data_IF_519663855937
#
_entry.id   IF_519663855937
#
_cell.length_a   1.000
_cell.length_b   1.000
_cell.length_c   1.000
_cell.angle_alpha   90.00
_cell.angle_beta   90.00
_cell.angle_gamma   90.00
#
_symmetry.space_group_name_H-M   'P 1'
#
loop_
_entity.id
_entity.type
_entity.pdbx_description
1 polymer ?
#
# COMPACT_ATOMS: atom_id res chain seq x y z
N UNK A 1 17.01 37.38 -25.31
CA UNK A 1 17.11 36.09 -24.89
C UNK A 1 17.06 35.08 -23.73
N UNK A 2 15.60 34.51 -23.63
CA UNK A 2 14.99 34.00 -22.72
C UNK A 2 15.33 33.09 -21.85
N UNK A 3 16.17 32.57 -21.00
CA UNK A 3 16.76 31.10 -20.86
C UNK A 3 15.46 30.67 -20.12
N UNK A 4 15.05 29.70 -21.20
CA UNK A 4 14.33 28.35 -20.53
C UNK A 4 15.10 27.30 -19.79
N UNK A 5 14.57 27.86 -18.34
CA UNK A 5 14.50 26.37 -17.15
C UNK A 5 14.17 25.29 -17.46
N UNK A 6 14.82 24.20 -17.76
CA UNK A 6 14.28 22.57 -17.67
C UNK A 6 13.84 22.50 -16.44
N UNK A 7 12.65 21.86 -16.34
CA UNK A 7 11.78 21.15 -15.32
C UNK A 7 13.19 19.66 -15.01
N UNK A 8 13.39 20.14 -13.37
CA UNK A 8 14.16 18.74 -12.79
C UNK A 8 12.90 17.93 -12.82
N UNK A 9 13.64 17.07 -13.92
CA UNK A 9 12.77 15.56 -13.03
C UNK A 9 13.08 14.99 -12.19
N UNK A 10 11.46 14.80 -11.57
CA UNK A 10 11.30 14.05 -10.32
C UNK A 10 11.59 12.42 -10.69
N UNK A 11 12.53 12.53 -9.76
CA UNK A 11 13.62 11.17 -9.68
C UNK A 11 11.73 9.64 -9.72
N UNK A 12 12.42 8.96 -10.71
CA UNK A 12 11.51 7.99 -11.09
C UNK A 12 11.62 6.89 -10.58
N UNK A 13 10.96 6.37 -9.23
CA UNK A 13 10.86 4.69 -8.74
C UNK A 13 10.65 3.99 -9.78
N UNK A 14 11.51 3.47 -10.73
CA UNK A 14 11.17 2.15 -11.69
C UNK A 14 10.90 1.02 -10.97
N UNK A 15 10.09 0.51 -11.28
CA UNK A 15 9.95 -1.12 -10.76
C UNK A 15 11.12 -1.70 -11.81
N UNK A 16 11.08 -3.04 -11.28
CA UNK A 16 12.19 -4.09 -11.86
C UNK A 16 11.65 -3.91 -13.59
N UNK A 17 12.13 -3.38 -14.45
CA UNK A 17 11.73 -3.40 -15.75
C UNK A 17 12.27 -4.75 -16.14
N UNK A 18 11.18 -5.87 -16.47
CA UNK A 18 11.05 -6.67 -17.19
C UNK A 18 11.53 -6.51 -18.40
N UNK A 19 11.71 -5.46 -19.31
CA UNK A 19 11.90 -5.14 -20.40
C UNK A 19 12.91 -5.93 -21.40
N UNK A 20 13.78 -6.60 -20.55
CA UNK A 20 14.85 -7.21 -21.32
C UNK A 20 14.96 -8.53 -20.58
N UNK A 21 14.04 -9.12 -21.11
CA UNK A 21 14.00 -10.47 -20.12
C UNK A 21 13.91 -11.46 -21.44
N UNK A 22 15.32 -12.30 -21.20
CA UNK A 22 15.15 -13.40 -22.90
C UNK A 22 13.71 -14.45 -21.76
N UNK A 23 12.92 -14.44 -23.14
CA UNK A 23 11.61 -15.12 -22.30
C UNK A 23 11.63 -16.65 -23.48
N UNK A 24 11.35 -17.50 -22.54
CA UNK A 24 10.56 -18.64 -23.55
C UNK A 24 9.31 -19.09 -22.70
N UNK A 25 8.33 -19.37 -23.74
CA UNK A 25 6.77 -20.04 -22.82
C UNK A 25 6.44 -21.34 -23.76
N UNK A 26 5.62 -22.06 -22.93
CA UNK A 26 5.14 -23.20 -23.76
C UNK A 26 2.91 -23.17 -23.29
N UNK A 27 2.58 -23.82 -23.93
CA UNK A 27 1.29 -23.71 -23.31
C UNK A 27 0.42 -22.94 -23.90
N UNK A 28 -0.85 -23.09 -24.20
CA UNK A 28 -1.80 -22.16 -24.46
C UNK A 28 -2.04 -21.14 -24.03
N UNK A 29 -1.84 -21.12 -22.47
CA UNK A 29 -1.74 -19.75 -21.92
C UNK A 29 -0.42 -18.74 -21.52
N UNK A 30 0.43 -19.50 -21.88
CA UNK A 30 2.22 -19.01 -22.04
C UNK A 30 2.34 -17.86 -22.62
N UNK A 31 1.65 -17.97 -23.77
CA UNK A 31 2.05 -16.31 -24.65
C UNK A 31 1.25 -15.27 -23.76
N UNK A 32 0.19 -15.32 -23.19
CA UNK A 32 -0.66 -14.73 -22.75
C UNK A 32 -0.04 -13.88 -21.06
N UNK A 33 0.48 -15.07 -20.23
CA UNK A 33 1.03 -14.93 -19.20
C UNK A 33 2.44 -13.98 -19.61
N UNK A 34 3.11 -14.25 -20.20
CA UNK A 34 4.69 -13.71 -20.53
C UNK A 34 4.39 -12.13 -21.33
N UNK A 35 2.95 -11.67 -21.83
CA UNK A 35 2.68 -10.39 -22.19
C UNK A 35 2.20 -9.59 -20.97
N UNK A 36 1.40 -10.36 -20.13
CA UNK A 36 1.07 -10.26 -18.99
C UNK A 36 2.60 -9.10 -17.76
N UNK A 37 3.38 -10.34 -18.01
CA UNK A 37 4.75 -9.75 -16.92
C UNK A 37 5.57 -8.86 -17.67
N UNK A 38 5.65 -8.76 -18.86
CA UNK A 38 6.14 -7.78 -19.79
C UNK A 38 5.91 -5.93 -19.10
N UNK A 39 6.23 -5.13 -18.13
CA UNK A 39 5.93 -4.01 -17.86
C UNK A 39 6.11 -3.14 -19.02
N UNK A 40 5.70 -2.07 -19.72
CA UNK A 40 5.57 -1.05 -20.69
C UNK A 40 6.50 -0.48 -20.02
N UNK A 41 7.89 -0.25 -21.24
CA UNK A 41 8.83 0.98 -20.94
C UNK A 41 8.64 2.16 -21.30
N UNK A 42 7.75 2.90 -19.99
CA UNK A 42 7.38 4.20 -20.16
C UNK A 42 6.35 4.44 -19.02
N UNK A 43 6.81 5.60 -17.47
CA UNK A 43 6.00 6.45 -17.51
C UNK A 43 4.95 6.14 -15.94
N UNK A 44 4.89 7.24 -15.16
CA UNK A 44 4.37 6.76 -13.62
C UNK A 44 2.84 6.65 -14.21
N UNK A 45 2.20 6.87 -15.63
CA UNK A 45 0.98 6.43 -16.29
C UNK A 45 0.44 5.18 -15.79
N UNK A 46 1.45 4.09 -15.56
CA UNK A 46 1.06 2.56 -14.91
C UNK A 46 0.15 2.71 -13.76
N UNK A 47 0.40 4.05 -12.62
CA UNK A 47 0.09 4.20 -11.37
C UNK A 47 -0.89 5.13 -11.40
N UNK A 48 -1.75 5.19 -12.92
CA UNK A 48 -3.31 5.59 -12.51
C UNK A 48 -4.42 5.87 -11.48
N UNK A 49 -5.59 6.09 -10.87
CA UNK A 49 -6.00 5.87 -9.91
C UNK A 49 -5.60 5.91 -8.85
N UNK A 50 -6.06 5.02 -7.68
CA UNK A 50 -5.57 4.82 -6.45
C UNK A 50 -4.35 3.93 -6.51
N UNK A 51 -3.70 3.40 -7.09
CA UNK A 51 -2.48 2.58 -6.70
C UNK A 51 -1.04 3.12 -6.60
N UNK A 52 -1.14 4.40 -6.45
CA UNK A 52 0.10 5.74 -6.38
C UNK A 52 -0.03 6.19 -4.58
N UNK A 53 -1.02 5.56 -3.81
CA UNK A 53 -1.52 6.52 -2.79
C UNK A 53 -0.64 6.09 -1.68
N UNK A 54 -0.15 4.69 -1.58
CA UNK A 54 0.88 4.11 -0.68
C UNK A 54 1.99 3.56 -1.14
N UNK A 55 3.09 4.00 -0.51
CA UNK A 55 4.32 2.71 -0.72
C UNK A 55 3.87 1.71 -0.38
N UNK A 56 4.21 0.61 -1.15
CA UNK A 56 4.16 -1.05 -0.82
C UNK A 56 5.41 -1.72 -1.53
N UNK A 57 5.95 -3.00 -0.95
CA UNK A 57 7.16 -3.34 -1.78
C UNK A 57 6.45 -4.31 -2.50
N UNK A 58 6.95 -4.89 -3.78
CA UNK A 58 6.87 -6.19 -4.37
C UNK A 58 5.19 -6.16 -4.53
N UNK A 59 4.96 -5.27 -5.14
CA UNK A 59 3.94 -5.19 -5.64
C UNK A 59 3.71 -5.41 -7.14
N UNK A 60 2.19 -6.16 -8.23
CA UNK A 60 1.65 -6.04 -9.34
C UNK A 60 2.38 -4.34 -9.99
N UNK A 61 2.54 -4.37 -11.13
CA UNK A 61 2.41 -3.21 -12.13
C UNK A 61 1.04 -3.26 -12.63
N UNK A 62 0.06 -2.19 -12.10
CA UNK A 62 -1.42 -2.25 -13.17
C UNK A 62 -1.50 -3.08 -14.47
N UNK A 63 -0.79 -2.81 -14.75
CA UNK A 63 -1.25 -3.45 -16.24
C UNK A 63 -0.71 -5.18 -16.35
N UNK A 64 -0.24 -5.86 -15.29
CA UNK A 64 -0.13 -7.11 -15.47
C UNK A 64 -2.00 -7.89 -14.83
N UNK A 65 -2.45 -7.49 -13.86
CA UNK A 65 -3.85 -7.67 -13.70
C UNK A 65 -4.65 -7.63 -14.64
N UNK A 66 -4.48 -6.32 -15.18
CA UNK A 66 -5.18 -5.64 -16.39
C UNK A 66 -5.02 -6.75 -17.55
N UNK A 67 -3.97 -7.10 -18.00
CA UNK A 67 -3.65 -8.14 -19.14
C UNK A 67 -4.84 -9.45 -18.79
N UNK A 68 -4.67 -9.82 -17.62
CA UNK A 68 -4.78 -11.22 -17.28
C UNK A 68 -6.70 -11.03 -16.94
N UNK A 69 -7.34 -10.09 -16.26
CA UNK A 69 -8.34 -9.77 -16.26
C UNK A 69 -9.01 -9.31 -17.69
N UNK A 70 -8.38 -9.03 -18.90
CA UNK A 70 -9.13 -9.13 -19.95
C UNK A 70 -8.74 -10.52 -20.34
N UNK A 71 -8.07 -11.20 -20.47
CA UNK A 71 -8.08 -12.49 -21.19
C UNK A 71 -8.81 -13.46 -20.62
N UNK A 72 -9.56 -13.21 -19.29
CA UNK A 72 -10.30 -14.18 -18.47
C UNK A 72 -11.51 -13.53 -18.96
N UNK A 73 -12.23 -12.20 -19.11
CA UNK A 73 -13.29 -12.05 -20.22
C UNK A 73 -13.79 -12.79 -21.30
N UNK A 74 -12.28 -13.03 -21.92
CA UNK A 74 -12.68 -14.22 -23.39
C UNK A 74 -12.76 -14.97 -22.98
N UNK A 75 -12.63 -15.91 -22.14
CA UNK A 75 -12.44 -17.42 -21.74
C UNK A 75 -13.53 -17.59 -20.64
N UNK A 76 -14.52 -16.71 -20.27
CA UNK A 76 -15.55 -16.90 -19.31
C UNK A 76 -17.01 -15.96 -20.12
N UNK A 77 -16.84 -15.59 -21.46
CA UNK A 77 -18.05 -15.04 -22.27
C UNK A 77 -18.38 -13.82 -22.33
N UNK A 78 -17.47 -13.26 -21.25
CA UNK A 78 -17.84 -11.93 -21.05
C UNK A 78 -18.72 -11.87 -19.31
N UNK A 79 -18.87 -13.14 -18.83
CA UNK A 79 -19.32 -13.01 -17.17
C UNK A 79 -18.05 -12.64 -15.84
N UNK A 80 -18.59 -12.29 -14.96
CA UNK A 80 -17.60 -11.77 -14.10
C UNK A 80 -17.41 -13.09 -13.29
N UNK A 81 -15.99 -13.50 -13.20
CA UNK A 81 -15.47 -14.69 -12.85
C UNK A 81 -15.33 -14.41 -11.39
N UNK A 82 -14.79 -15.23 -10.06
CA UNK A 82 -14.84 -14.93 -8.85
C UNK A 82 -13.56 -15.06 -8.30
N UNK A 83 -12.82 -14.14 -8.33
CA UNK A 83 -11.64 -14.18 -8.24
C UNK A 83 -10.64 -13.73 -6.58
N UNK A 84 -10.05 -14.61 -6.33
CA UNK A 84 -8.99 -14.53 -5.18
C UNK A 84 -7.56 -14.10 -4.97
N UNK A 85 -7.05 -12.65 -4.51
CA UNK A 85 -5.57 -12.87 -3.93
C UNK A 85 -5.35 -13.35 -2.99
N UNK A 86 -4.57 -14.65 -2.34
CA UNK A 86 -4.63 -15.11 -0.82
C UNK A 86 -2.87 -14.12 -0.36
N UNK A 87 -2.38 -13.34 -1.08
CA UNK A 87 -1.90 -12.66 -0.75
C UNK A 87 -1.58 -11.02 -1.17
N UNK A 88 -2.83 -10.68 -1.06
CA UNK A 88 -3.14 -9.42 -1.91
C UNK A 88 -2.15 -8.81 -1.84
N UNK A 89 -1.20 -8.32 -0.71
CA UNK A 89 -0.86 -7.00 -0.46
C UNK A 89 -0.94 -5.92 -0.98
N UNK A 90 -0.57 -4.98 -1.84
CA UNK A 90 -0.98 -3.74 -1.59
C UNK A 90 -2.31 -3.20 -2.58
N UNK A 91 -3.23 -4.95 -3.11
CA UNK A 91 -4.22 -4.61 -3.30
C UNK A 91 -4.94 -4.25 -5.07
N UNK A 92 -3.13 -4.59 -5.95
CA UNK A 92 -3.45 -3.87 -7.39
C UNK A 92 -4.25 -4.74 -7.85
N UNK A 93 -4.95 -6.43 -7.64
CA UNK A 93 -5.29 -7.08 -8.60
C UNK A 93 -7.12 -6.31 -8.15
N UNK A 94 -7.24 -6.55 -6.92
CA UNK A 94 -8.53 -6.18 -5.93
C UNK A 94 -9.26 -4.75 -6.95
N UNK A 95 -8.52 -3.37 -7.17
CA UNK A 95 -8.15 -1.89 -7.60
C UNK A 95 -8.56 -2.36 -9.47
N UNK A 96 -8.33 -3.15 -9.62
CA UNK A 96 -8.33 -3.64 -11.50
C UNK A 96 -9.26 -4.79 -11.75
N UNK A 97 -9.89 -5.22 -11.11
CA UNK A 97 -11.68 -6.21 -10.69
C UNK A 97 -12.37 -5.52 -10.62
N UNK A 98 -12.11 -4.42 -9.59
CA UNK A 98 -13.54 -3.33 -9.37
C UNK A 98 -14.04 -2.05 -10.70
N UNK A 99 -12.92 -2.28 -10.65
CA UNK A 99 -13.29 -1.47 -12.24
C UNK A 99 -13.65 -1.94 -13.32
N UNK A 100 -13.94 -3.14 -13.27
CA UNK A 100 -14.65 -4.45 -14.11
C UNK A 100 -15.68 -4.71 -13.86
N UNK A 101 -16.22 -3.91 -12.66
CA UNK A 101 -17.18 -4.60 -11.76
C UNK A 101 -17.63 -6.12 -11.10
N UNK A 102 -16.23 -6.50 -10.86
CA UNK A 102 -16.24 -7.71 -10.79
C UNK A 102 -15.67 -8.37 -9.57
N UNK A 103 -16.34 -8.95 -8.69
CA UNK A 103 -16.18 -9.72 -7.01
C UNK A 103 -15.20 -10.08 -6.85
N UNK A 104 -14.48 -9.66 -5.87
CA UNK A 104 -12.90 -10.22 -5.79
C UNK A 104 -12.98 -9.83 -4.19
N UNK A 105 -11.63 -11.52 -3.98
CA UNK A 105 -11.40 -11.18 -2.32
C UNK A 105 -10.33 -11.35 -2.51
N UNK A 106 -9.38 -10.50 -1.52
CA UNK A 106 -8.15 -10.66 -1.01
C UNK A 106 -7.78 -10.89 0.47
N UNK A 107 -6.74 -11.50 0.70
CA UNK A 107 -5.88 -12.05 2.26
C UNK A 107 -4.98 -11.43 2.29
N UNK A 108 -4.42 -11.04 2.87
CA UNK A 108 -3.06 -10.86 3.62
C UNK A 108 -2.85 -10.84 5.23
N UNK A 109 -1.68 -11.50 6.12
CA UNK A 109 -1.88 -11.57 7.19
C UNK A 109 -1.27 -10.15 7.80
N UNK A 110 -0.54 -9.35 7.09
CA UNK A 110 -0.04 -8.00 7.20
C UNK A 110 -0.96 -6.40 7.16
N UNK A 111 -1.13 -6.29 8.52
CA UNK A 111 -2.64 -5.43 8.74
C UNK A 111 -2.31 -4.04 8.10
N UNK A 112 -1.12 -3.50 7.75
CA UNK A 112 -0.78 -1.92 6.57
C UNK A 112 -1.12 -2.85 5.28
N UNK A 113 -1.17 -3.75 4.75
CA UNK A 113 -1.66 -4.28 3.39
C UNK A 113 -2.89 -4.18 3.19
N UNK A 114 -3.54 -4.59 4.33
CA UNK A 114 -5.30 -4.58 4.73
C UNK A 114 -5.77 -3.61 4.53
N UNK A 115 -5.26 -2.54 5.20
CA UNK A 115 -5.39 -1.12 5.46
C UNK A 115 -5.03 -0.21 4.19
N UNK A 116 -4.35 -0.35 3.16
CA UNK A 116 -3.86 -0.06 1.93
C UNK A 116 -4.45 -0.62 0.72
N UNK A 117 -5.10 -1.77 0.83
CA UNK A 117 -5.98 -2.37 0.11
C UNK A 117 -7.19 -2.26 0.28
N UNK A 118 -7.98 -1.98 1.20
CA UNK A 118 -8.98 -1.32 1.63
C UNK A 118 -9.32 -0.36 1.22
N UNK A 119 -8.42 0.87 1.27
CA UNK A 119 -7.94 2.37 0.85
C UNK A 119 -7.97 2.79 -0.40
N UNK A 120 -7.18 2.13 -1.23
CA UNK A 120 -6.99 2.15 -2.38
C UNK A 120 -8.12 1.33 -3.29
N UNK A 121 -9.14 0.52 -2.71
CA UNK A 121 -10.82 0.11 -3.29
C UNK A 121 -11.47 0.83 -2.83
N UNK A 122 -11.41 1.81 -2.16
CA UNK A 122 -12.30 2.84 -1.48
C UNK A 122 -12.65 3.83 -2.52
N UNK A 123 -13.67 3.54 -3.25
CA UNK A 123 -14.02 5.02 -4.35
C UNK A 123 -15.09 5.53 -3.33
N UNK A 124 -15.21 7.17 -3.39
CA UNK A 124 -15.70 7.76 -1.89
C UNK A 124 -16.94 8.47 -2.76
N UNK A 125 -17.57 9.41 -2.47
CA UNK A 125 -19.06 10.16 -3.04
C UNK A 125 -18.10 11.55 -2.65
N UNK A 126 -18.83 12.36 -3.44
CA UNK A 126 -18.48 13.83 -2.72
C UNK A 126 -18.43 13.95 -0.95
N UNK A 127 -19.83 13.93 -0.83
CA UNK A 127 -19.89 14.13 0.46
C UNK A 127 -19.20 13.22 1.76
N UNK A 128 -18.80 12.21 1.04
CA UNK A 128 -18.15 11.41 2.35
C UNK A 128 -16.61 11.73 2.13
N UNK A 129 -16.24 12.36 0.68
CA UNK A 129 -15.03 13.17 0.86
C UNK A 129 -14.41 14.54 1.74
N UNK A 130 -16.01 15.25 1.78
CA UNK A 130 -16.05 16.31 2.92
C UNK A 130 -15.91 15.93 4.35
N UNK A 131 -16.46 14.74 4.52
CA UNK A 131 -16.11 14.16 6.10
C UNK A 131 -15.17 14.09 6.31
N UNK A 132 -14.19 13.46 5.77
CA UNK A 132 -12.80 13.10 5.66
C UNK A 132 -12.07 14.14 6.49
N UNK A 133 -12.51 15.53 4.93
CA UNK A 133 -11.66 16.75 5.35
C UNK A 133 -12.02 17.45 6.38
N UNK A 134 -13.14 17.49 7.18
CA UNK A 134 -13.59 18.35 8.52
C UNK A 134 -13.01 17.46 9.56
N UNK A 135 -12.91 16.04 9.21
CA UNK A 135 -12.44 15.56 10.39
C UNK A 135 -10.36 15.59 10.63
N UNK A 136 -9.64 16.13 9.11
CA UNK A 136 -8.52 16.66 9.25
C UNK A 136 -8.64 17.73 9.88
N UNK A 137 -9.39 18.59 9.42
CA UNK A 137 -9.37 20.13 10.16
C UNK A 137 -9.74 20.02 11.43
N UNK A 138 -10.36 19.59 12.06
CA UNK A 138 -10.63 19.04 12.95
C UNK A 138 -9.14 18.71 13.83
N UNK A 139 -8.60 17.54 13.40
CA UNK A 139 -7.48 17.04 13.97
C UNK A 139 -6.06 18.14 13.75
N UNK A 140 -6.16 18.93 12.66
CA UNK A 140 -5.20 19.88 12.71
C UNK A 140 -5.20 21.03 13.70
N UNK A 141 -6.80 21.34 14.08
CA UNK A 141 -6.71 22.28 14.99
C UNK A 141 -6.56 22.30 16.65
N UNK A 142 -6.92 20.97 16.48
CA UNK A 142 -6.11 20.22 17.95
C UNK A 142 -4.94 20.16 17.90
N UNK A 143 -4.04 19.18 16.94
CA UNK A 143 -2.44 19.21 17.54
C UNK A 143 -1.94 20.48 17.22
N UNK A 144 -2.67 21.72 16.83
CA UNK A 144 -2.06 23.05 16.99
C UNK A 144 -2.34 23.48 18.54
N UNK A 145 -3.76 23.43 19.05
CA UNK A 145 -3.68 23.48 20.24
C UNK A 145 -3.08 22.90 21.15
N UNK A 146 -3.10 21.44 21.29
CA UNK A 146 -1.76 20.63 22.08
C UNK A 146 -0.35 21.02 21.82
N UNK A 147 -0.01 21.95 20.57
CA UNK A 147 0.97 22.24 20.50
C UNK A 147 1.58 23.50 21.49
N UNK A 148 0.81 24.43 21.06
CA UNK A 148 0.46 25.73 21.98
C UNK A 148 0.78 25.26 23.59
N UNK A 149 -0.45 24.42 24.11
CA UNK A 149 -0.49 24.24 25.51
C UNK A 149 0.33 22.80 26.26
N UNK A 150 2.06 22.51 25.21
CA UNK A 150 2.70 21.77 25.51
C UNK A 150 2.22 20.29 26.13
N UNK A 151 1.46 20.15 25.32
CA UNK A 151 0.82 18.82 26.06
C UNK A 151 1.48 17.14 25.87
N UNK A 152 1.72 16.60 26.99
CA UNK A 152 2.86 15.94 26.69
C UNK A 152 2.16 14.50 26.27
N UNK A 153 2.56 13.31 25.38
CA UNK A 153 2.33 12.70 24.33
C UNK A 153 2.50 11.06 24.96
N UNK A 154 1.89 10.16 25.20
CA UNK A 154 2.78 8.74 25.62
C UNK A 154 2.48 8.15 24.64
N UNK A 155 3.29 7.13 24.09
CA UNK A 155 2.78 6.03 22.94
C UNK A 155 4.29 4.62 23.51
N UNK A 156 3.25 3.88 23.18
CA UNK A 156 4.20 2.07 23.63
C UNK A 156 5.45 2.14 23.11
N UNK A 157 5.71 2.95 22.06
CA UNK A 157 7.24 2.97 21.44
C UNK A 157 8.06 4.32 20.73
N UNK A 158 7.82 4.92 21.97
CA UNK A 158 8.33 6.11 22.24
C UNK A 158 10.10 5.91 21.88
N UNK A 159 10.75 5.07 22.42
CA UNK A 159 12.02 4.74 22.77
C UNK A 159 12.43 4.67 21.17
N UNK A 160 12.09 3.94 20.79
CA UNK A 160 12.17 2.91 18.86
C UNK A 160 12.03 4.29 18.52
N UNK A 161 10.59 4.86 18.14
CA UNK A 161 10.55 5.75 16.99
C UNK A 161 11.34 7.38 17.41
N UNK A 162 11.75 7.82 18.59
CA UNK A 162 12.13 9.26 18.27
C UNK A 162 13.65 8.76 17.68
N UNK A 163 14.64 7.69 17.72
CA UNK A 163 15.81 7.62 16.68
C UNK A 163 15.39 7.35 15.47
N UNK A 164 14.45 7.55 14.76
CA UNK A 164 14.15 7.62 13.14
C UNK A 164 13.61 8.40 12.51
N UNK A 165 13.17 10.03 13.46
CA UNK A 165 12.27 11.20 13.46
C UNK A 165 13.73 12.08 13.58
N UNK A 166 13.65 13.80 12.83
CA UNK A 166 13.84 14.70 13.62
C UNK A 166 13.18 15.17 15.15
N UNK A 167 13.61 15.65 16.02
CA UNK A 167 12.95 15.56 17.06
C UNK A 167 11.88 16.47 16.53
N UNK A 168 11.73 17.69 16.57
CA UNK A 168 10.09 18.51 15.97
C UNK A 168 9.63 17.69 15.11
N UNK A 169 10.10 17.43 13.89
CA UNK A 169 8.66 16.30 13.26
C UNK A 169 8.39 15.09 14.10
N UNK A 170 9.63 14.21 14.75
CA UNK A 170 8.70 13.23 15.91
C UNK A 170 7.95 14.00 16.53
N UNK A 171 7.67 15.19 17.67
CA UNK A 171 6.91 15.85 18.40
C UNK A 171 5.50 16.23 17.57
N UNK A 172 5.28 16.35 16.65
CA UNK A 172 4.66 16.79 15.46
C UNK A 172 3.71 15.44 14.87
N UNK A 173 4.65 14.34 14.78
CA UNK A 173 3.86 13.58 14.27
C UNK A 173 3.17 12.36 15.58
N UNK A 174 3.96 12.63 16.57
CA UNK A 174 3.24 12.38 17.88
C UNK A 174 1.90 12.65 18.20
N UNK A 175 1.74 14.59 18.26
CA UNK A 175 0.57 14.49 18.24
C UNK A 175 -0.53 14.15 17.44
N UNK A 176 -0.03 14.06 16.11
CA UNK A 176 -1.01 13.53 15.04
C UNK A 176 -1.68 12.30 15.28
N UNK A 177 -0.44 10.95 15.71
CA UNK A 177 -0.94 9.81 15.76
C UNK A 177 -2.14 9.71 16.98
N UNK A 178 -1.20 10.53 18.08
CA UNK A 178 -2.62 10.41 19.42
C UNK A 178 -3.73 11.29 19.19
N UNK A 179 -3.92 12.14 18.56
CA UNK A 179 -5.44 12.70 18.29
C UNK A 179 -6.19 11.90 17.02
N UNK A 180 -5.38 11.25 16.04
CA UNK A 180 -5.88 9.98 15.25
C UNK A 180 -6.39 9.00 15.81
N UNK A 181 -6.22 8.49 17.13
CA UNK A 181 -6.14 7.49 17.73
C UNK A 181 -7.56 7.82 18.45
N UNK A 182 -7.69 8.83 18.81
CA UNK A 182 -8.81 9.26 19.66
C UNK A 182 -9.84 9.69 18.97
N UNK A 183 -10.27 9.66 16.84
CA UNK A 183 -11.05 9.83 16.79
C UNK A 183 -12.02 8.49 16.64
N UNK A 184 -13.09 8.16 16.64
CA UNK A 184 -14.35 7.46 16.60
C UNK A 184 -13.84 6.18 15.52
N UNK A 185 -13.90 4.72 16.05
CA UNK A 185 -13.74 3.89 14.70
C UNK A 185 -14.23 3.87 13.91
N UNK A 186 -13.91 4.45 12.24
CA UNK A 186 -14.89 4.29 11.02
C UNK A 186 -13.64 4.64 9.98
N UNK A 187 -14.78 5.04 9.04
CA UNK A 187 -14.11 5.42 7.85
C UNK A 187 -12.83 6.46 7.50
N UNK A 188 -13.36 7.86 8.06
CA UNK A 188 -12.19 8.86 8.16
C UNK A 188 -11.16 8.87 9.04
N UNK A 189 -11.02 7.84 9.80
CA UNK A 189 -10.22 7.50 10.94
C UNK A 189 -9.24 6.61 10.15
N UNK A 190 -9.81 5.68 9.51
CA UNK A 190 -9.11 4.81 8.78
C UNK A 190 -8.39 5.32 7.27
N UNK A 191 -9.26 6.34 6.65
CA UNK A 191 -8.31 6.96 5.70
C UNK A 191 -7.65 8.01 6.01
N UNK A 192 -7.68 8.37 7.43
CA UNK A 192 -6.59 9.46 7.81
C UNK A 192 -5.30 8.96 8.39
N UNK A 193 -5.12 7.40 8.96
CA UNK A 193 -4.66 6.34 9.49
C UNK A 193 -3.61 5.92 8.16
N UNK A 194 -4.05 6.05 6.72
CA UNK A 194 -3.63 5.25 6.04
C UNK A 194 -2.96 6.70 5.19
N UNK A 195 -3.54 7.47 4.95
CA UNK A 195 -2.34 8.95 4.74
C UNK A 195 -1.46 9.16 5.85
N UNK A 196 -1.83 9.14 6.96
CA UNK A 196 -0.14 9.30 8.21
C UNK A 196 0.62 8.01 7.74
N UNK A 197 0.22 6.56 7.78
CA UNK A 197 0.90 5.43 6.79
C UNK A 197 2.22 5.83 6.12
N UNK A 198 0.98 6.62 4.99
CA UNK A 198 1.83 6.70 3.96
C UNK A 198 3.16 7.74 3.60
N UNK A 199 2.64 8.48 5.07
CA UNK A 199 3.62 9.61 5.28
C UNK A 199 4.77 8.89 6.21
N UNK A 200 5.00 8.14 6.96
CA UNK A 200 5.97 7.58 8.12
C UNK A 200 7.37 7.13 7.71
N UNK A 201 6.92 6.45 6.46
CA UNK A 201 8.22 6.62 6.05
C UNK A 201 9.26 7.14 5.14
N UNK A 202 8.34 8.66 4.80
CA UNK A 202 8.45 9.79 4.41
C UNK A 202 9.58 10.36 4.80
N UNK A 203 9.36 11.15 6.31
CA UNK A 203 9.56 11.73 7.13
C UNK A 203 10.59 10.87 8.38
N UNK A 204 10.91 9.92 8.05
CA UNK A 204 12.24 8.71 8.75
C UNK A 204 13.43 9.75 7.63
N UNK A 205 14.06 9.17 9.31
CA UNK A 205 15.67 9.84 8.80
C UNK A 205 16.31 8.52 8.07
N UNK A 206 15.65 7.79 7.78
CA UNK A 206 15.96 6.07 6.57
C UNK A 206 16.75 7.07 5.58
N UNK A 207 17.70 6.52 5.90
CA UNK A 207 19.23 6.24 4.77
C UNK A 207 18.57 5.82 3.31
N UNK A 208 17.99 6.61 2.13
CA UNK A 208 18.01 5.78 1.37
C UNK A 208 19.52 5.58 0.38
N UNK A 209 19.65 4.16 0.68
CA UNK A 209 20.73 3.60 -0.23
C UNK A 209 20.63 3.94 -1.50
N UNK A 210 21.49 4.88 -2.25
CA UNK A 210 21.84 5.42 -3.57
C UNK A 210 21.89 4.02 -4.14
N UNK A 211 22.21 4.10 -5.71
CA UNK A 211 22.29 3.15 -6.42
C UNK A 211 23.74 2.70 -6.20
N UNK A 212 24.54 3.90 -5.74
CA UNK A 212 26.13 3.40 -5.37
C UNK A 212 26.53 3.32 -4.38
N UNK A 213 25.74 3.11 -3.12
CA UNK A 213 25.92 2.95 -1.59
C UNK A 213 25.82 3.77 -0.99
N UNK A 214 25.56 4.91 -1.66
CA UNK A 214 25.82 6.42 -0.77
C UNK A 214 24.73 6.47 0.37
N UNK A 215 24.88 6.95 1.39
CA UNK A 215 23.84 6.79 2.36
C UNK A 215 23.90 8.80 2.45
N UNK A 216 22.49 8.65 1.93
CA UNK A 216 22.35 10.55 1.74
C UNK A 216 20.79 10.11 3.28
N UNK A 217 21.41 11.39 4.12
CA UNK A 217 20.63 11.99 4.94
C UNK A 217 19.17 12.24 3.97
N UNK A 218 17.92 12.30 4.69
CA UNK A 218 17.03 13.08 4.15
C UNK A 218 17.24 14.52 4.60
N UNK A 219 16.69 15.24 3.69
CA UNK A 219 16.97 16.80 3.97
C UNK A 219 16.39 17.41 5.02
N UNK A 220 16.73 18.49 5.53
CA UNK A 220 15.66 18.82 7.01
C UNK A 220 14.38 19.35 6.31
N UNK A 221 13.66 18.82 7.16
CA UNK A 221 11.97 19.02 7.28
C UNK A 221 11.89 20.61 8.05
N UNK A 222 11.20 21.55 7.43
CA UNK A 222 10.42 22.84 8.12
C UNK A 222 9.54 22.39 9.44
N UNK A 223 9.52 23.20 10.24
CA UNK A 223 8.35 23.18 11.50
C UNK A 223 6.96 23.41 10.77
N UNK A 224 6.11 22.17 11.30
CA UNK A 224 4.98 21.90 10.25
C UNK A 224 4.70 21.40 9.10
N UNK A 225 6.07 20.96 8.55
CA UNK A 225 6.23 20.31 7.06
C UNK A 225 5.12 19.34 7.42
N UNK A 226 5.27 18.28 8.57
CA UNK A 226 4.20 17.19 8.66
C UNK A 226 2.44 17.12 8.62
N UNK A 227 2.19 17.90 9.04
CA UNK A 227 0.95 18.48 8.98
C UNK A 227 0.39 19.19 8.06
N UNK A 228 1.57 19.69 7.21
CA UNK A 228 0.86 20.40 5.75
C UNK A 228 1.35 18.87 4.33
N UNK A 229 2.11 18.20 4.75
CA UNK A 229 1.67 16.85 4.04
C UNK A 229 0.74 15.66 4.55
N UNK A 230 0.35 16.06 5.78
CA UNK A 230 -1.26 15.31 5.91
C UNK A 230 -2.65 16.22 5.17
N UNK A 231 -2.08 17.48 5.30
CA UNK A 231 -3.41 18.07 4.12
C UNK A 231 -2.99 17.63 2.36
N UNK A 232 -1.74 17.76 1.93
CA UNK A 232 -1.55 17.44 0.85
C UNK A 232 -1.91 16.31 0.44
N UNK A 233 -1.66 15.23 1.43
CA UNK A 233 -1.83 14.24 0.87
C UNK A 233 -3.38 13.02 1.02
N UNK A 234 -4.08 13.87 2.16
CA UNK A 234 -5.35 13.60 1.74
C UNK A 234 -6.01 14.23 1.35
N UNK A 235 -5.96 15.84 0.44
CA UNK A 235 -6.59 16.13 -0.80
C UNK A 235 -6.17 15.17 -1.92
N UNK A 236 -5.16 14.69 -2.27
CA UNK A 236 -4.55 13.86 -3.26
C UNK A 236 -5.27 12.19 -2.94
N UNK A 237 -5.38 11.89 -1.82
CA UNK A 237 -6.39 10.44 -1.50
C UNK A 237 -7.85 10.74 -2.00
N UNK A 238 -8.19 11.57 -1.42
CA UNK A 238 -9.63 11.81 -1.50
C UNK A 238 -10.22 12.33 -3.28
N UNK A 239 -9.45 12.96 -3.80
CA UNK A 239 -9.41 13.28 -5.26
C UNK A 239 -9.10 12.03 -5.93
N UNK A 240 -8.29 11.14 -6.09
CA UNK A 240 -8.28 9.56 -6.61
C UNK A 240 -9.53 9.00 -5.96
N UNK A 241 -10.01 8.47 -4.95
CA UNK A 241 -10.83 7.80 -4.65
C UNK A 241 -12.31 8.41 -5.21
N UNK A 242 -12.15 9.53 -5.58
CA UNK A 242 -13.37 9.80 -6.58
C UNK A 242 -13.02 9.98 -7.98
N UNK A 243 -12.15 9.54 -7.97
CA UNK A 243 -11.51 9.44 -9.79
C UNK A 243 -12.83 7.61 -9.80
N UNK A 244 -11.35 6.85 -8.69
CA UNK A 244 -12.16 5.64 -8.34
C UNK A 244 -13.82 5.60 -8.42
N UNK A 245 -14.31 6.22 -8.03
CA UNK A 245 -16.09 6.00 -7.97
C UNK A 245 -16.77 6.52 -9.13
N UNK A 246 -16.32 6.91 -9.56
CA UNK A 246 -16.41 7.48 -10.82
C UNK A 246 -16.22 6.11 -12.04
N UNK A 247 -15.34 5.33 -11.86
CA UNK A 247 -15.09 4.21 -12.61
C UNK A 247 -15.83 2.89 -12.55
N UNK A 248 -15.97 3.16 -11.45
CA UNK A 248 -16.93 1.54 -10.51
C UNK A 248 -18.07 1.85 -11.05
N UNK A 249 -18.98 0.46 -11.40
CA UNK A 249 -20.29 0.20 -11.84
C UNK A 249 -21.44 0.53 -10.49
N UNK A 250 -20.81 0.18 -9.82
CA UNK A 250 -21.35 0.44 -8.28
C UNK A 250 -20.01 1.46 -7.45
N UNK A 251 -20.64 2.53 -7.26
CA UNK A 251 -19.56 3.28 -5.93
C UNK A 251 -19.71 3.23 -4.96
N UNK A 252 -20.61 2.11 -4.33
CA UNK A 252 -20.67 1.44 -3.18
C UNK A 252 -20.09 -0.10 -2.91
N UNK A 253 -19.54 -0.94 -4.06
CA UNK A 253 -18.69 -1.70 -4.61
C UNK A 253 -17.52 -2.24 -3.93
N UNK A 254 -17.15 -3.03 -2.82
CA UNK A 254 -15.63 -3.06 -2.40
C UNK A 254 -15.42 -4.99 -2.65
N UNK A 255 -14.38 -4.92 -2.42
CA UNK A 255 -13.58 -6.25 -2.32
C UNK A 255 -13.68 -6.63 -0.76
N UNK A 256 -14.44 -8.13 -0.83
CA UNK A 256 -13.42 -8.69 0.90
C UNK A 256 -12.53 -8.83 0.89
N UNK A 257 -11.87 -8.33 2.08
CA UNK A 257 -10.96 -8.46 2.33
C UNK A 257 -10.44 -9.18 3.58
N UNK A 258 -9.44 -10.37 3.44
CA UNK A 258 -9.42 -10.82 4.74
C UNK A 258 -8.14 -10.49 5.53
N UNK A 259 -7.88 -10.64 6.71
CA UNK A 259 -6.53 -10.20 7.72
C UNK A 259 -6.18 -11.50 8.07
N UNK A 260 -5.81 -12.60 7.66
CA UNK A 260 -5.85 -14.27 8.31
C UNK A 260 -4.14 -14.45 7.50
N UNK A 261 -3.54 -15.66 8.35
CA UNK A 261 -2.56 -16.49 7.92
C UNK A 261 -3.26 -17.54 6.67
N UNK A 262 -3.05 -17.21 5.53
CA UNK A 262 -3.21 -18.01 4.83
C UNK A 262 -3.22 -19.78 5.06
N UNK A 263 -2.63 -19.97 5.55
CA UNK A 263 -2.26 -21.70 5.93
C UNK A 263 -3.44 -22.42 6.71
N UNK A 264 -4.34 -21.31 7.70
CA UNK A 264 -5.30 -21.45 8.48
C UNK A 264 -6.73 -20.86 7.94
N UNK A 265 -6.54 -20.83 6.78
CA UNK A 265 -7.61 -19.12 5.93
C UNK A 265 -9.10 -20.14 6.76
N UNK A 266 -9.69 -19.98 6.99
CA UNK A 266 -11.18 -20.29 6.98
C UNK A 266 -12.26 -19.38 6.18
N UNK A 267 -12.37 -20.41 4.66
CA UNK A 267 -13.87 -19.88 4.43
C UNK A 267 -14.77 -19.47 5.06
N UNK A 268 -15.48 -18.61 4.85
CA UNK A 268 -16.68 -17.73 5.56
C UNK A 268 -17.66 -19.03 5.21
N UNK A 269 -18.53 -19.75 6.33
CA UNK A 269 -19.79 -20.54 5.57
C UNK A 269 -20.60 -20.18 4.38
N UNK A 270 -20.61 -20.72 3.49
CA UNK A 270 -21.59 -20.61 2.43
C UNK A 270 -20.41 -19.70 1.71
N UNK A 271 -19.38 -19.06 1.83
CA UNK A 271 -18.50 -18.87 0.53
C UNK A 271 -18.47 -19.91 -0.85
N UNK A 272 -19.04 -19.40 -1.79
CA UNK A 272 -19.05 -19.91 -3.02
C UNK A 272 -17.69 -20.34 -3.32
N UNK A 273 -17.27 -21.29 -4.30
CA UNK A 273 -16.01 -21.69 -4.71
C UNK A 273 -15.49 -20.34 -5.66
N UNK A 274 -14.13 -20.06 -5.82
CA UNK A 274 -13.79 -18.80 -6.68
C UNK A 274 -13.14 -19.72 -7.98
N UNK A 275 -13.17 -19.00 -8.81
CA UNK A 275 -13.24 -19.19 -10.18
C UNK A 275 -11.94 -18.87 -10.65
N UNK A 276 -10.98 -18.23 -10.11
CA UNK A 276 -9.75 -17.82 -10.41
C UNK A 276 -9.05 -17.34 -9.37
N UNK A 277 -7.73 -18.15 -9.00
CA UNK A 277 -6.47 -17.22 -7.83
C UNK A 277 -5.62 -16.79 -8.76
N UNK A 278 -5.50 -15.55 -8.61
CA UNK A 278 -4.23 -14.39 -9.22
C UNK A 278 -3.28 -14.01 -8.32
N UNK A 279 -1.87 -14.00 -7.75
CA UNK A 279 -1.03 -13.83 -6.97
C UNK A 279 -0.14 -13.50 -6.95
N UNK A 280 0.67 -13.05 -6.08
CA UNK A 280 2.63 -12.90 -6.37
C UNK A 280 2.50 -13.18 -4.88
N UNK A 281 2.75 -14.27 -4.64
CA UNK A 281 3.35 -15.44 -3.63
C UNK A 281 4.31 -14.67 -2.69
N UNK A 282 4.65 -14.64 -1.46
CA UNK A 282 5.75 -14.28 -1.05
C UNK A 282 7.30 -15.18 -1.37
N UNK A 283 7.76 -13.87 -2.00
CA UNK A 283 9.26 -14.59 -2.50
C UNK A 283 10.20 -14.33 -1.55
N UNK A 284 10.69 -15.55 -0.94
CA UNK A 284 11.45 -16.25 0.14
C UNK A 284 12.88 -15.62 0.09
N UNK A 285 13.69 -15.07 1.04
CA UNK A 285 14.76 -14.28 1.44
C UNK A 285 15.06 -13.30 0.31
N UNK A 286 13.55 -12.04 -0.45
CA UNK A 286 13.91 -11.21 -1.22
C UNK A 286 13.37 -10.16 -0.21
N UNK A 287 12.43 -10.28 0.44
CA UNK A 287 11.54 -8.46 1.09
C UNK A 287 11.44 -9.36 2.81
N UNK A 288 11.55 -8.75 3.43
CA UNK A 288 11.29 -8.50 5.32
C UNK A 288 9.88 -7.90 5.38
N UNK A 289 8.88 -7.96 5.10
CA UNK A 289 7.55 -7.22 4.86
C UNK A 289 7.70 -6.41 6.25
N UNK A 290 7.68 -7.65 7.26
CA UNK A 290 7.74 -6.93 8.51
C UNK A 290 8.95 -5.43 8.85
N UNK A 291 9.77 -5.97 8.16
CA UNK A 291 11.26 -4.92 8.44
C UNK A 291 10.94 -3.60 7.71
N UNK A 292 9.99 -3.25 6.12
CA UNK A 292 9.63 -2.99 5.46
C UNK A 292 8.59 -1.93 6.05
N UNK A 293 7.65 -2.45 6.79
CA UNK A 293 6.32 -1.60 7.19
C UNK A 293 6.82 -1.75 9.46
N UNK A 294 7.53 -1.75 9.62
CA UNK A 294 7.97 -1.63 11.12
C UNK A 294 7.44 -0.34 12.02
N UNK A 295 7.85 0.77 11.09
CA UNK A 295 7.73 2.06 11.47
C UNK A 295 5.87 2.63 11.29
N UNK A 296 5.51 2.00 10.33
CA UNK A 296 3.97 2.00 9.92
C UNK A 296 3.19 0.82 11.23
N UNK A 297 3.48 -0.34 11.35
CA UNK A 297 2.55 -0.56 12.37
C UNK A 297 2.56 -0.19 13.90
N UNK A 298 4.29 0.21 13.73
CA UNK A 298 4.14 0.80 15.45
C UNK A 298 3.38 1.95 15.53
N UNK A 299 3.29 2.88 14.69
CA UNK A 299 3.26 4.03 14.69
C UNK A 299 1.16 4.25 14.68
N UNK A 300 0.45 2.72 14.06
CA UNK A 300 -0.91 2.98 14.00
C UNK A 300 -0.95 1.62 15.27
N UNK A 301 -0.28 1.56 15.61
CA UNK A 301 -0.43 0.59 17.69
C UNK A 301 -1.04 -0.60 16.87
N UNK A 302 -0.83 -1.58 15.13
CA UNK A 302 -0.40 -2.61 14.95
C UNK A 302 0.16 -3.54 15.47
N UNK A 303 -0.42 -4.84 16.11
CA UNK A 303 0.53 -5.78 16.77
C UNK A 303 1.61 -5.86 15.71
N UNK A 304 2.81 -6.59 16.16
CA UNK A 304 3.79 -7.09 15.24
C UNK A 304 4.01 -8.22 15.55
N UNK A 305 4.01 -9.09 16.56
CA UNK A 305 3.85 -10.56 16.97
C UNK A 305 3.00 -11.54 16.13
N UNK A 306 1.99 -11.34 15.59
CA UNK A 306 1.69 -12.33 14.73
C UNK A 306 2.06 -12.38 13.26
N UNK A 307 2.74 -10.68 12.84
CA UNK A 307 3.19 -10.94 11.78
C UNK A 307 4.79 -11.56 11.41
N UNK A 308 5.70 -11.20 12.74
CA UNK A 308 6.81 -11.58 13.24
C UNK A 308 7.05 -13.07 13.49
N UNK A 309 5.69 -13.92 14.18
CA UNK A 309 6.11 -15.31 13.80
C UNK A 309 5.65 -16.06 12.68
N UNK A 310 4.64 -15.50 11.78
CA UNK A 310 3.30 -15.62 10.81
C UNK A 310 4.37 -15.90 9.05
N UNK A 311 5.38 -14.85 9.21
CA UNK A 311 5.02 -14.08 7.57
C UNK A 311 6.08 -15.32 7.17
N UNK A 312 5.96 -15.33 5.89
CA UNK A 312 6.31 -16.89 5.41
C UNK A 312 7.72 -15.97 4.33
N UNK A 313 8.22 -16.93 4.35
CA UNK A 313 9.95 -17.05 3.70
C UNK A 313 10.90 -15.64 4.11
N UNK A 314 10.99 -15.73 5.79
CA UNK A 314 11.68 -13.98 5.69
C UNK A 314 12.77 -14.13 5.68
N UNK A 315 13.80 -13.55 5.35
CA UNK A 315 15.65 -13.81 5.29
C UNK A 315 15.85 -14.31 6.90
N UNK A 316 15.66 -13.91 7.87
CA UNK A 316 15.45 -14.63 9.47
C UNK A 316 15.32 -15.77 9.33
N UNK A 317 14.37 -16.84 8.57
CA UNK A 317 14.38 -18.21 8.69
C UNK A 317 15.05 -18.88 7.81
N UNK A 318 15.15 -18.19 7.12
CA UNK A 318 15.76 -18.88 5.70
C UNK A 318 16.97 -18.17 5.44
N UNK A 319 18.39 -18.41 5.44
CA UNK A 319 19.93 -18.51 4.77
C UNK A 319 19.78 -19.11 3.47
N UNK A 320 20.14 -18.24 2.69
CA UNK A 320 20.28 -18.65 0.94
C UNK A 320 21.01 -19.91 1.36
N UNK A 321 21.89 -20.63 1.99
CA UNK A 321 22.64 -21.73 2.55
C UNK A 321 21.41 -23.10 2.91
N UNK A 322 20.47 -22.55 3.29
CA UNK A 322 19.27 -23.53 4.42
C UNK A 322 18.22 -23.55 2.94
N UNK A 323 18.21 -23.22 1.80
CA UNK A 323 17.21 -22.87 1.29
C UNK A 323 17.04 -23.95 0.11
N UNK A 324 17.54 -24.73 0.03
CA UNK A 324 17.60 -26.46 -0.62
C UNK A 324 16.60 -27.70 0.08
N UNK A 325 16.84 -27.30 1.39
CA UNK A 325 16.30 -28.05 2.11
C UNK A 325 14.91 -28.32 2.26
N UNK A 326 13.97 -26.68 2.97
CA UNK A 326 12.94 -26.86 3.04
C UNK A 326 11.96 -27.22 1.91
N UNK A 327 12.54 -27.07 0.39
CA UNK A 327 11.52 -26.82 -0.55
C UNK A 327 11.02 -28.11 -1.40
N UNK A 328 12.06 -29.09 -0.66
CA UNK A 328 12.32 -30.70 -1.15
C UNK A 328 11.66 -31.67 -0.75
N UNK A 329 10.77 -31.75 0.37
CA UNK A 329 9.75 -32.43 1.79
C UNK A 329 8.90 -32.46 0.80
#
# INVERSE_FOLDING_TARGET
MTAETEPKFRRIRRSASQANLESRHQGREGGMLENALRTPPQGREGYSLTHGLHPYPARFHPNLPRTILKWLAQEHEGQSPRLCDPFMGGGTLLVESLCRGWEVTGNDINPIAALVARERCRGRLPKHAVMVWNALEFLQNEVERRRRDKLRVEHPHLSMLKTHYQPHIFAEMLQWSDCLEQLYPGPDRDTLRFVFSSLAGKFSRRIEEGNDGEKKEKGNFPRGAFSLWMQRKTREVLERQQDLSRRLTDPKMRPQIWQQDVRELSLPQGCDPFDCLITSPPYPGTYDYLDHHRLRLRWLHFSIQELALKEIGTRRQHSAAQWKEVFRT
#
